data_IF_490325983652
#
_entry.id   IF_490325983652
#
_cell.length_a   1.000
_cell.length_b   1.000
_cell.length_c   1.000
_cell.angle_alpha   90.00
_cell.angle_beta   90.00
_cell.angle_gamma   90.00
#
_symmetry.space_group_name_H-M   'P 1'
#
loop_
_entity.id
_entity.type
_entity.pdbx_description
1 polymer ?
#
# COMPACT_ATOMS: atom_id res chain seq x y z
N UNK A 1 -2.51 -12.52 42.00
CA UNK A 1 -2.24 -12.20 40.55
C UNK A 1 -1.09 -12.31 40.17
N UNK A 2 0.04 -11.60 40.56
CA UNK A 2 1.55 -11.59 40.75
C UNK A 2 2.45 -12.72 40.66
N UNK A 3 1.90 -13.76 40.84
CA UNK A 3 2.61 -15.13 41.31
C UNK A 3 2.59 -16.01 39.76
N UNK A 4 1.53 -16.36 38.89
CA UNK A 4 1.43 -16.91 37.97
C UNK A 4 2.05 -16.05 36.72
N UNK A 5 1.93 -14.64 36.47
CA UNK A 5 3.10 -14.13 35.71
C UNK A 5 4.19 -14.26 36.16
N UNK A 6 4.92 -14.15 37.33
CA UNK A 6 6.43 -14.01 37.51
C UNK A 6 6.80 -15.96 37.00
N UNK A 7 6.04 -16.74 37.15
CA UNK A 7 5.78 -18.65 37.12
C UNK A 7 6.22 -18.62 35.66
N UNK A 8 5.32 -17.84 34.33
CA UNK A 8 5.43 -17.66 33.14
C UNK A 8 6.53 -16.71 32.84
N UNK A 9 7.07 -15.80 33.38
CA UNK A 9 8.38 -15.48 32.73
C UNK A 9 9.35 -16.14 33.27
N UNK A 10 9.46 -17.01 34.46
CA UNK A 10 10.54 -18.06 34.98
C UNK A 10 10.49 -19.05 33.71
N UNK A 11 9.73 -19.92 34.01
CA UNK A 11 9.68 -20.78 32.95
C UNK A 11 10.15 -20.61 31.23
N UNK A 12 9.40 -19.16 31.06
CA UNK A 12 10.51 -19.00 29.80
C UNK A 12 11.33 -18.56 29.45
N UNK A 13 12.03 -18.21 30.75
CA UNK A 13 13.62 -17.56 30.75
C UNK A 13 14.38 -19.06 31.14
N UNK A 14 14.18 -19.92 32.06
CA UNK A 14 14.55 -21.51 31.61
C UNK A 14 14.46 -22.30 31.06
N UNK A 15 13.26 -22.14 30.01
CA UNK A 15 13.16 -22.68 28.42
C UNK A 15 14.03 -22.11 27.52
N UNK A 16 14.27 -20.67 27.76
CA UNK A 16 15.20 -19.99 26.90
C UNK A 16 16.86 -20.06 27.33
N UNK A 17 16.85 -20.01 28.54
CA UNK A 17 18.35 -20.67 29.04
C UNK A 17 19.03 -22.11 28.99
N UNK A 18 18.10 -23.03 28.72
CA UNK A 18 18.01 -24.59 28.36
C UNK A 18 18.59 -24.65 26.57
N UNK A 19 18.41 -23.91 26.02
CA UNK A 19 18.37 -23.86 24.91
C UNK A 19 19.74 -23.92 24.46
N UNK A 20 20.56 -24.97 23.46
CA UNK A 20 21.76 -25.18 22.91
C UNK A 20 22.14 -23.71 21.43
N UNK A 21 22.99 -23.46 21.57
CA UNK A 21 23.78 -22.64 20.26
C UNK A 21 22.69 -22.80 19.18
N UNK A 22 23.33 -23.82 18.54
CA UNK A 22 22.31 -24.13 17.38
C UNK A 22 20.28 -23.92 17.38
N UNK A 23 20.34 -24.33 18.46
CA UNK A 23 18.36 -23.85 18.74
C UNK A 23 18.32 -22.76 18.66
N UNK A 24 19.32 -21.90 19.42
CA UNK A 24 18.91 -20.60 19.65
C UNK A 24 18.99 -19.85 18.13
N UNK A 25 20.12 -19.90 17.55
CA UNK A 25 20.37 -19.47 15.81
C UNK A 25 19.33 -19.78 14.95
N UNK A 26 18.71 -21.24 15.09
CA UNK A 26 17.62 -21.79 14.68
C UNK A 26 16.32 -20.56 14.86
N UNK A 27 15.89 -20.46 16.08
CA UNK A 27 15.39 -19.67 16.32
C UNK A 27 14.71 -18.15 16.13
N UNK A 28 16.39 -17.68 16.00
CA UNK A 28 16.49 -16.65 15.69
C UNK A 28 16.70 -15.92 14.19
N UNK A 29 16.83 -17.01 13.52
CA UNK A 29 16.85 -17.10 12.10
C UNK A 29 15.24 -17.17 11.61
N UNK A 30 14.53 -17.71 12.10
CA UNK A 30 13.42 -18.02 11.99
C UNK A 30 12.36 -16.94 12.38
N UNK A 31 12.81 -16.19 13.17
CA UNK A 31 11.85 -15.18 13.60
C UNK A 31 12.49 -13.98 12.74
N UNK A 32 14.02 -13.67 12.15
CA UNK A 32 14.55 -12.80 11.05
C UNK A 32 13.70 -13.23 9.65
N UNK A 33 12.97 -14.39 9.34
CA UNK A 33 12.75 -14.67 7.73
C UNK A 33 11.79 -14.29 8.14
N UNK A 34 10.74 -14.60 9.21
CA UNK A 34 9.36 -14.26 9.20
C UNK A 34 9.28 -12.41 8.73
N UNK A 35 10.03 -12.15 10.19
CA UNK A 35 10.17 -10.44 9.68
C UNK A 35 10.27 -9.78 8.63
N UNK A 36 11.05 -10.71 8.02
CA UNK A 36 11.45 -10.36 6.63
C UNK A 36 10.56 -10.38 4.88
N UNK A 37 10.16 -11.76 5.56
CA UNK A 37 8.89 -12.32 4.50
C UNK A 37 7.69 -10.87 4.92
N UNK A 38 7.06 -10.99 6.14
CA UNK A 38 6.65 -9.56 6.29
C UNK A 38 6.28 -8.26 5.84
N UNK A 39 7.75 -8.00 5.98
CA UNK A 39 7.99 -6.53 5.38
C UNK A 39 8.35 -6.74 3.34
N UNK A 40 8.71 -7.55 2.90
CA UNK A 40 8.20 -8.28 1.57
C UNK A 40 6.57 -7.64 1.79
N UNK A 41 5.81 -8.73 2.06
CA UNK A 41 4.82 -8.82 1.76
C UNK A 41 4.31 -7.34 2.36
N UNK A 42 4.10 -6.59 2.86
CA UNK A 42 3.68 -5.53 3.17
C UNK A 42 4.39 -4.09 2.41
N UNK A 43 5.84 -4.04 1.82
CA UNK A 43 6.11 -3.05 0.71
C UNK A 43 5.70 -3.48 -0.33
N UNK A 44 4.99 -4.54 -0.92
CA UNK A 44 4.27 -4.94 -2.28
C UNK A 44 2.82 -4.66 -2.01
N UNK A 45 2.84 -4.67 -0.95
CA UNK A 45 0.59 -4.32 -0.44
C UNK A 45 0.90 -3.00 -0.34
N UNK A 46 1.74 -1.87 0.03
CA UNK A 46 1.38 -0.89 0.15
C UNK A 46 1.63 -0.09 -1.15
N UNK A 47 2.17 -0.60 -2.20
CA UNK A 47 1.94 -0.26 -3.82
C UNK A 47 1.28 -0.05 -4.82
N UNK A 48 0.10 1.33 -4.56
CA UNK A 48 -0.77 1.09 -5.05
C UNK A 48 -0.27 1.88 -6.56
N UNK A 49 -0.39 0.32 -7.72
CA UNK A 49 -0.21 0.83 -9.05
C UNK A 49 -1.14 1.49 -9.40
N UNK A 50 0.00 2.60 -10.02
CA UNK A 50 -1.09 3.65 -10.88
C UNK A 50 -1.49 2.85 -12.45
N UNK A 51 -2.30 3.96 -12.92
CA UNK A 51 -2.37 3.39 -14.45
C UNK A 51 -3.14 4.79 -14.59
N UNK A 52 -2.52 5.10 -16.30
CA UNK A 52 -3.12 6.37 -17.14
C UNK A 52 -4.86 5.97 -17.10
N UNK A 53 -5.66 7.17 -16.45
CA UNK A 53 -6.88 7.55 -16.27
C UNK A 53 -7.44 8.25 -18.14
N UNK A 54 -6.37 9.05 -18.41
CA UNK A 54 -6.61 9.94 -19.62
C UNK A 54 -4.78 10.15 -19.97
N UNK A 55 -5.22 10.35 -20.73
CA UNK A 55 -3.21 11.03 -21.77
C UNK A 55 -3.62 11.81 -22.85
N UNK A 56 -3.12 12.45 -23.21
CA UNK A 56 -3.07 13.81 -24.62
C UNK A 56 -3.80 14.57 -24.07
N UNK A 57 -4.01 14.71 -22.67
CA UNK A 57 -5.52 15.76 -22.49
C UNK A 57 -4.46 17.25 -22.14
N UNK A 58 -5.40 18.40 -23.01
CA UNK A 58 -5.18 19.63 -23.04
C UNK A 58 -5.23 20.49 -21.24
N UNK A 59 -4.47 21.24 -20.78
CA UNK A 59 -4.18 21.89 -19.56
C UNK A 59 -5.67 22.51 -18.89
N UNK A 60 -6.51 22.87 -19.80
CA UNK A 60 -7.52 22.80 -19.15
C UNK A 60 -8.62 21.72 -18.68
N UNK A 61 -8.79 20.70 -19.58
CA UNK A 61 -9.18 19.26 -19.02
C UNK A 61 -8.43 19.31 -18.28
N UNK A 62 -7.14 18.67 -17.92
CA UNK A 62 -6.48 18.49 -16.81
C UNK A 62 -6.55 19.12 -15.37
N UNK A 63 -6.79 20.14 -15.74
CA UNK A 63 -7.78 21.43 -15.06
C UNK A 63 -9.10 20.45 -14.10
N UNK A 64 -9.56 20.98 -15.00
CA UNK A 64 -11.23 20.22 -15.11
C UNK A 64 -11.38 18.81 -14.28
N UNK A 65 -10.51 17.98 -14.95
CA UNK A 65 -10.43 16.37 -14.15
C UNK A 65 -10.13 16.70 -12.73
N UNK A 66 -8.84 17.45 -12.66
CA UNK A 66 -7.98 17.03 -11.47
C UNK A 66 -9.22 18.04 -10.48
N UNK A 67 -10.34 18.96 -10.77
CA UNK A 67 -10.83 19.61 -9.63
C UNK A 67 -11.71 18.42 -9.13
N UNK A 68 -12.85 17.44 -10.29
CA UNK A 68 -13.31 16.28 -9.87
C UNK A 68 -12.69 15.33 -8.82
N UNK A 69 -11.53 15.35 -9.24
CA UNK A 69 -10.85 13.72 -8.60
C UNK A 69 -10.36 14.69 -7.12
N UNK A 70 -10.32 15.68 -6.77
CA UNK A 70 -9.69 16.73 -5.70
C UNK A 70 -10.94 16.29 -4.72
N UNK A 71 -12.46 16.74 -5.43
CA UNK A 71 -13.58 17.04 -4.87
C UNK A 71 -14.14 15.37 -4.11
N UNK A 72 -13.80 14.26 -4.90
CA UNK A 72 -14.26 13.04 -4.73
C UNK A 72 -12.93 12.39 -3.78
N UNK A 73 -11.48 12.99 -3.22
CA UNK A 73 -10.68 12.95 -2.60
C UNK A 73 -9.85 11.41 -2.81
N UNK A 74 -10.31 11.54 -4.66
CA UNK A 74 -9.21 10.31 -5.16
C UNK A 74 -7.36 10.81 -5.28
N UNK A 75 -6.85 10.04 -4.94
CA UNK A 75 -5.48 10.26 -5.21
C UNK A 75 -5.61 10.22 -6.75
N UNK A 76 -4.29 11.00 -7.13
CA UNK A 76 -3.95 10.75 -8.55
C UNK A 76 -2.36 11.53 -8.77
N UNK A 77 -1.67 11.39 -10.01
CA UNK A 77 -0.98 11.61 -10.24
C UNK A 77 -1.12 12.27 -11.79
N UNK A 78 -0.30 13.50 -11.67
CA UNK A 78 -0.03 14.44 -13.25
C UNK A 78 1.14 14.02 -13.27
N UNK A 79 1.55 13.09 -15.22
CA UNK A 79 2.35 12.86 -15.73
C UNK A 79 2.94 13.82 -16.94
N UNK A 80 4.00 12.95 -17.50
CA UNK A 80 3.81 13.73 -18.60
C UNK A 80 3.44 15.21 -19.20
N UNK A 81 4.26 16.11 -18.89
CA UNK A 81 4.10 17.16 -18.82
C UNK A 81 3.09 17.86 -18.24
N UNK A 82 2.09 17.40 -17.41
CA UNK A 82 0.54 17.65 -17.12
C UNK A 82 -0.04 17.32 -18.31
N UNK A 83 0.12 16.65 -19.01
CA UNK A 83 -1.29 15.96 -20.30
C UNK A 83 -1.71 14.38 -19.52
N UNK A 84 -1.10 13.86 -18.88
CA UNK A 84 -1.78 12.54 -18.39
C UNK A 84 -1.76 12.65 -16.91
N UNK A 85 -3.52 12.49 -16.77
CA UNK A 85 -3.57 11.81 -15.59
C UNK A 85 -3.51 10.41 -15.32
N UNK A 86 -2.90 9.67 -13.88
CA UNK A 86 -2.53 8.40 -13.84
C UNK A 86 -3.16 8.67 -12.43
N UNK A 87 -4.29 7.54 -12.21
CA UNK A 87 -5.23 7.03 -10.56
C UNK A 87 -4.71 5.41 -10.37
N UNK A 88 -4.82 5.24 -9.24
CA UNK A 88 -5.20 3.67 -8.69
C UNK A 88 -5.58 3.00 -10.06
N UNK A 89 -5.14 1.66 -10.25
CA UNK A 89 -5.74 0.53 -11.39
C UNK A 89 -7.00 0.04 -10.46
N UNK A 90 -7.06 0.25 -9.69
CA UNK A 90 -8.41 -0.90 -8.96
C UNK A 90 -9.74 0.65 -9.14
N UNK A 91 -9.50 1.84 -9.16
CA UNK A 91 -10.72 3.19 -9.68
C UNK A 91 -10.58 3.65 -11.31
N UNK A 92 -9.73 2.68 -11.83
CA UNK A 92 -9.76 4.00 -13.16
C UNK A 92 -10.50 3.19 -14.16
N UNK A 93 -11.58 2.11 -14.39
CA UNK A 93 -12.47 1.70 -14.88
C UNK A 93 -13.55 2.55 -14.76
N UNK A 94 -13.82 2.38 -13.08
CA UNK A 94 -15.31 3.38 -12.76
C UNK A 94 -15.14 4.93 -12.64
N UNK A 95 -13.90 5.13 -12.44
CA UNK A 95 -13.72 6.67 -12.84
C UNK A 95 -13.79 7.19 -14.09
N UNK A 96 -13.38 6.46 -15.21
CA UNK A 96 -13.79 6.75 -16.66
C UNK A 96 -15.32 6.46 -16.96
N UNK A 97 -16.23 5.83 -16.51
CA UNK A 97 -17.54 5.93 -16.94
C UNK A 97 -18.58 7.02 -15.85
N UNK A 98 -17.85 7.13 -14.92
CA UNK A 98 -18.08 8.57 -13.68
C UNK A 98 -18.15 9.82 -14.61
N UNK A 99 -16.79 9.78 -14.97
CA UNK A 99 -16.19 11.25 -15.72
C UNK A 99 -16.84 11.19 -17.33
N UNK A 100 -16.70 10.20 -17.62
CA UNK A 100 -17.68 10.51 -18.76
C UNK A 100 -19.33 10.31 -18.86
N UNK A 101 -19.62 10.46 -18.04
CA UNK A 101 -21.29 10.73 -17.63
C UNK A 101 -21.29 12.05 -17.08
N UNK A 102 -20.24 12.59 -16.57
CA UNK A 102 -20.08 14.33 -16.52
C UNK A 102 -19.81 14.51 -17.53
N UNK A 103 -19.31 14.16 -19.15
CA UNK A 103 -19.15 14.79 -20.17
C UNK A 103 -17.45 15.50 -20.05
N UNK A 104 -16.79 14.71 -19.39
CA UNK A 104 -15.12 14.79 -19.00
C UNK A 104 -14.84 13.46 -19.92
N UNK A 105 -13.51 13.54 -20.75
CA UNK A 105 -12.58 15.29 -21.06
C UNK A 105 -13.79 15.14 -21.85
N UNK A 106 -13.64 16.86 -22.63
CA UNK A 106 -14.57 17.35 -23.51
C UNK A 106 -14.58 17.13 -24.91
N UNK A 107 -13.33 16.55 -25.78
CA UNK A 107 -12.80 16.36 -26.17
C UNK A 107 -12.89 14.46 -26.56
N UNK A 108 -13.59 13.69 -26.17
CA UNK A 108 -14.10 12.35 -25.84
C UNK A 108 -13.79 11.46 -27.22
#
# INVERSE_FOLDING_TARGET
MNEKLKQYFANASNFWKSRSKKQKTIFLSSLALIVLLASVITFFATRTKMEPLYSNLSPEEVGSIKQDLDSRGVKYEITDGGTTIMVPSDSVDSLKVDLAAEGLPKTG
#
